data_IF_617356943718
#
_entry.id   IF_617356943718
#
_cell.length_a   1.000
_cell.length_b   1.000
_cell.length_c   1.000
_cell.angle_alpha   90.00
_cell.angle_beta   90.00
_cell.angle_gamma   90.00
#
_symmetry.space_group_name_H-M   'P 1'
#
loop_
_entity.id
_entity.type
_entity.pdbx_description
1 polymer ?
#
# COMPACT_ATOMS: atom_id res chain seq x y z
N UNK A 1 50.17 79.75 -63.41
CA UNK A 1 49.46 80.99 -62.32
C UNK A 1 48.11 80.60 -62.44
N UNK A 2 47.51 79.99 -61.35
CA UNK A 2 47.56 80.00 -60.00
C UNK A 2 46.94 80.67 -58.75
N UNK A 3 46.22 80.53 -58.22
CA UNK A 3 46.30 78.80 -57.15
C UNK A 3 45.03 79.00 -56.32
N UNK A 4 44.08 78.81 -55.96
CA UNK A 4 42.99 78.22 -55.07
C UNK A 4 42.20 79.23 -54.70
N UNK A 5 41.65 78.98 -53.51
CA UNK A 5 40.82 78.16 -52.90
C UNK A 5 39.91 78.47 -51.98
N UNK A 6 39.05 76.89 -51.84
CA UNK A 6 37.48 76.20 -51.31
C UNK A 6 37.46 77.36 -49.79
N UNK A 7 35.81 77.77 -49.92
CA UNK A 7 34.96 77.14 -48.58
C UNK A 7 33.41 77.54 -48.37
N UNK A 8 32.51 76.56 -47.95
CA UNK A 8 31.67 77.09 -47.22
C UNK A 8 30.71 78.09 -47.25
N UNK A 9 29.21 78.10 -46.84
CA UNK A 9 28.23 77.06 -45.93
C UNK A 9 26.58 77.85 -45.97
N UNK A 10 25.49 76.98 -46.30
CA UNK A 10 24.21 76.71 -45.30
C UNK A 10 23.39 78.09 -45.75
N UNK A 11 22.40 77.90 -46.21
CA UNK A 11 21.01 77.47 -45.69
C UNK A 11 19.74 77.10 -46.83
N UNK A 12 18.45 76.28 -46.82
CA UNK A 12 18.15 75.86 -45.44
C UNK A 12 16.53 75.92 -46.75
N UNK A 13 15.67 75.05 -46.02
CA UNK A 13 14.76 74.14 -45.28
C UNK A 13 14.34 72.64 -45.38
N UNK A 14 14.83 71.99 -45.00
CA UNK A 14 13.95 70.72 -45.71
C UNK A 14 13.63 70.20 -44.20
N UNK A 15 11.91 69.74 -44.55
CA UNK A 15 11.23 68.77 -43.53
C UNK A 15 11.38 67.46 -43.25
N UNK A 16 12.61 67.30 -41.49
CA UNK A 16 12.83 66.18 -41.63
C UNK A 16 12.11 65.85 -40.51
N UNK A 17 10.70 64.76 -41.41
CA UNK A 17 10.25 63.76 -40.29
C UNK A 17 10.94 62.67 -39.85
N UNK A 18 10.99 63.16 -37.75
CA UNK A 18 12.24 62.26 -37.39
C UNK A 18 11.08 61.29 -37.14
N UNK A 19 10.87 59.85 -38.09
CA UNK A 19 10.37 58.74 -37.99
C UNK A 19 11.06 57.92 -36.85
N UNK A 20 10.71 58.30 -35.76
CA UNK A 20 11.23 57.67 -33.97
C UNK A 20 10.66 55.95 -34.63
N UNK A 21 10.69 55.75 -34.75
CA UNK A 21 10.83 53.85 -34.73
C UNK A 21 11.26 53.47 -33.34
N UNK A 22 10.91 52.89 -33.14
CA UNK A 22 10.65 52.51 -31.25
C UNK A 22 11.96 51.13 -31.37
N UNK A 23 12.93 51.47 -30.95
CA UNK A 23 14.29 51.13 -30.88
C UNK A 23 14.53 50.15 -29.57
N UNK A 24 13.64 49.18 -29.57
CA UNK A 24 14.15 48.13 -28.99
C UNK A 24 13.46 46.43 -29.58
N UNK A 25 14.05 45.46 -29.57
CA UNK A 25 13.53 44.00 -30.25
C UNK A 25 12.06 43.66 -29.74
N UNK A 26 11.40 42.60 -30.48
CA UNK A 26 10.16 42.28 -29.76
C UNK A 26 10.46 41.26 -28.73
N UNK A 27 11.87 40.83 -28.93
CA UNK A 27 11.96 40.02 -27.32
C UNK A 27 12.39 40.64 -26.48
N UNK A 28 12.92 42.17 -26.40
CA UNK A 28 12.98 43.19 -25.10
C UNK A 28 11.21 43.17 -24.90
N UNK A 29 10.90 43.44 -25.47
CA UNK A 29 9.13 43.42 -25.10
C UNK A 29 8.45 42.60 -24.08
N UNK A 30 9.10 41.47 -24.91
CA UNK A 30 8.22 40.21 -24.25
C UNK A 30 9.21 40.06 -22.71
N UNK A 31 10.50 40.18 -22.93
CA UNK A 31 11.43 39.48 -21.60
C UNK A 31 10.99 40.66 -20.65
N UNK A 32 11.00 42.07 -21.14
CA UNK A 32 10.91 42.78 -19.75
C UNK A 32 9.16 42.94 -19.17
N UNK A 33 8.00 42.61 -20.03
CA UNK A 33 6.82 42.56 -19.16
C UNK A 33 6.80 41.28 -18.24
N UNK A 34 6.37 41.50 -17.77
CA UNK A 34 5.34 40.57 -16.72
C UNK A 34 3.99 39.65 -16.86
N UNK A 35 3.05 38.47 -16.27
CA UNK A 35 1.94 38.29 -16.76
C UNK A 35 1.37 38.48 -15.56
N UNK A 36 0.12 38.65 -15.97
CA UNK A 36 -0.81 38.70 -14.55
C UNK A 36 -0.97 37.19 -14.03
N UNK A 37 0.03 36.01 -14.23
CA UNK A 37 -0.11 35.14 -12.71
C UNK A 37 0.60 35.83 -11.90
N UNK A 38 1.19 36.19 -12.36
CA UNK A 38 2.32 37.05 -11.13
C UNK A 38 3.14 38.09 -12.01
N UNK A 39 3.09 39.43 -10.94
CA UNK A 39 3.21 40.62 -12.05
C UNK A 39 4.54 41.27 -10.75
N UNK A 40 5.02 40.10 -10.27
CA UNK A 40 6.16 40.48 -9.37
C UNK A 40 7.59 39.84 -10.36
N UNK A 41 7.95 38.95 -11.50
CA UNK A 41 8.57 38.62 -11.81
C UNK A 41 8.60 38.88 -13.40
N UNK A 42 9.56 39.08 -14.11
CA UNK A 42 9.27 39.29 -15.84
C UNK A 42 9.82 37.92 -16.09
N UNK A 43 8.86 37.90 -18.08
CA UNK A 43 8.96 36.48 -18.70
C UNK A 43 10.14 36.55 -18.88
N UNK A 44 11.15 37.33 -19.23
CA UNK A 44 12.52 37.08 -19.24
C UNK A 44 12.97 36.48 -18.09
N UNK A 45 13.05 36.85 -16.85
CA UNK A 45 13.55 36.38 -15.62
C UNK A 45 13.24 35.26 -15.16
N UNK A 46 11.71 34.51 -15.37
CA UNK A 46 11.02 33.32 -14.96
C UNK A 46 11.49 32.27 -16.01
N UNK A 47 11.92 33.31 -17.44
CA UNK A 47 12.38 31.70 -18.36
C UNK A 47 13.30 31.29 -18.03
N UNK A 48 14.41 32.42 -18.34
CA UNK A 48 16.15 32.18 -18.52
C UNK A 48 16.44 31.82 -17.16
N UNK A 49 15.78 32.07 -15.99
CA UNK A 49 16.44 31.70 -14.81
C UNK A 49 16.03 30.05 -14.82
N UNK A 50 14.72 29.57 -15.33
CA UNK A 50 14.43 28.21 -14.83
C UNK A 50 15.14 26.87 -14.70
N UNK A 51 15.43 26.43 -13.54
CA UNK A 51 16.21 25.71 -12.78
C UNK A 51 16.36 24.10 -13.88
N UNK A 52 15.35 24.34 -14.24
CA UNK A 52 15.31 22.66 -15.75
C UNK A 52 16.01 23.41 -16.75
N UNK A 53 16.18 24.59 -17.62
CA UNK A 53 16.84 24.89 -18.54
C UNK A 53 18.65 24.83 -18.14
N UNK A 54 19.26 24.59 -19.69
CA UNK A 54 20.24 24.58 -19.75
C UNK A 54 20.98 25.61 -20.34
N UNK A 55 20.25 26.49 -21.55
CA UNK A 55 20.24 27.82 -21.95
C UNK A 55 19.01 28.11 -22.42
N UNK A 56 18.46 29.42 -22.78
CA UNK A 56 17.19 29.60 -23.21
C UNK A 56 17.53 30.83 -24.51
N UNK A 57 17.51 29.86 -25.64
CA UNK A 57 17.57 30.54 -27.25
C UNK A 57 16.14 31.28 -27.19
N UNK A 58 16.41 32.90 -27.88
CA UNK A 58 15.64 33.84 -28.12
C UNK A 58 15.54 34.11 -29.47
N UNK A 59 14.55 33.98 -30.04
CA UNK A 59 14.35 34.22 -31.83
C UNK A 59 13.27 35.45 -31.81
N UNK A 60 13.07 35.62 -33.02
CA UNK A 60 11.82 36.35 -33.49
C UNK A 60 12.06 35.73 -35.22
N UNK A 61 10.62 35.56 -35.92
CA UNK A 61 10.43 35.32 -36.86
C UNK A 61 8.95 36.01 -37.34
N UNK A 62 8.54 36.01 -38.82
CA UNK A 62 7.01 36.40 -39.22
C UNK A 62 6.41 35.28 -39.41
N UNK A 63 5.24 34.97 -39.18
CA UNK A 63 4.60 33.50 -39.96
C UNK A 63 4.14 34.36 -41.26
N UNK A 64 3.27 33.10 -42.56
CA UNK A 64 3.05 33.40 -43.74
C UNK A 64 1.69 34.18 -43.72
N UNK A 65 0.99 34.40 -42.35
CA UNK A 65 -0.27 35.49 -42.48
C UNK A 65 0.23 36.65 -41.41
N UNK A 66 1.61 37.15 -41.69
CA UNK A 66 2.38 38.47 -41.28
C UNK A 66 1.93 38.51 -39.66
N UNK A 67 1.96 37.55 -39.02
CA UNK A 67 2.22 37.88 -37.56
C UNK A 67 3.61 37.68 -37.34
N UNK A 68 4.75 38.58 -36.22
CA UNK A 68 5.46 38.38 -35.33
C UNK A 68 5.18 37.78 -34.55
N UNK A 69 6.39 36.53 -34.29
CA UNK A 69 6.13 35.34 -33.02
C UNK A 69 7.86 35.46 -32.41
N UNK A 70 7.50 35.93 -30.96
CA UNK A 70 8.58 36.01 -30.53
C UNK A 70 8.56 34.64 -29.93
N UNK A 71 9.98 33.42 -30.13
CA UNK A 71 10.06 32.47 -29.47
C UNK A 71 11.24 32.28 -28.74
N UNK A 72 10.71 31.89 -27.47
CA UNK A 72 11.74 31.33 -26.46
C UNK A 72 12.08 29.52 -26.70
N UNK A 73 13.15 29.01 -26.94
CA UNK A 73 13.35 27.81 -26.71
C UNK A 73 14.23 27.45 -25.55
N UNK A 74 14.63 26.07 -24.55
CA UNK A 74 15.05 26.08 -24.13
C UNK A 74 15.48 24.13 -23.96
N UNK A 75 16.69 23.77 -23.75
CA UNK A 75 16.97 22.19 -23.89
C UNK A 75 16.83 22.06 -22.29
N UNK A 76 15.95 20.76 -21.67
CA UNK A 76 15.85 20.41 -20.66
C UNK A 76 17.48 19.52 -20.01
N UNK A 77 18.04 20.21 -18.86
CA UNK A 77 19.03 20.16 -18.91
C UNK A 77 19.08 18.04 -18.08
N UNK A 78 20.47 17.73 -18.24
CA UNK A 78 19.94 15.78 -18.25
C UNK A 78 20.08 15.53 -17.05
N UNK A 79 20.97 15.92 -16.05
CA UNK A 79 19.84 15.95 -14.56
C UNK A 79 18.73 15.43 -14.12
N UNK A 80 17.82 16.10 -15.28
CA UNK A 80 15.84 16.25 -14.58
C UNK A 80 15.29 14.89 -15.40
N UNK A 81 16.68 14.52 -16.50
CA UNK A 81 15.94 13.33 -17.41
C UNK A 81 16.35 11.78 -16.08
N UNK A 82 17.43 12.11 -15.64
CA UNK A 82 17.79 10.89 -14.66
C UNK A 82 16.85 11.03 -13.62
N UNK A 83 16.69 12.20 -12.79
CA UNK A 83 16.05 12.15 -11.86
C UNK A 83 14.12 11.67 -12.26
N UNK A 84 13.74 12.07 -13.62
CA UNK A 84 12.73 11.21 -14.00
C UNK A 84 12.78 9.80 -14.06
N UNK A 85 13.75 9.30 -14.77
CA UNK A 85 14.10 8.41 -14.69
C UNK A 85 14.45 7.22 -13.34
N UNK A 86 15.11 8.00 -12.04
CA UNK A 86 14.89 7.92 -11.32
C UNK A 86 13.73 7.70 -10.21
N UNK A 87 12.87 8.61 -10.59
CA UNK A 87 11.11 8.45 -10.00
C UNK A 87 10.35 7.21 -10.71
N UNK A 88 10.56 6.91 -12.16
CA UNK A 88 9.90 5.62 -12.01
C UNK A 88 10.61 4.64 -11.70
N UNK A 89 11.76 4.44 -12.29
CA UNK A 89 12.27 3.30 -11.11
C UNK A 89 11.96 3.02 -9.97
N UNK A 90 12.21 4.11 -9.00
CA UNK A 90 11.57 3.78 -7.27
C UNK A 90 9.73 3.48 -7.77
N UNK A 91 9.17 3.94 -8.73
CA UNK A 91 7.48 3.45 -8.33
C UNK A 91 7.88 1.83 -8.73
N UNK A 92 8.28 1.73 -9.70
CA UNK A 92 8.39 0.07 -10.16
C UNK A 92 8.71 -0.55 -9.13
N UNK A 93 9.67 -0.37 -8.31
CA UNK A 93 10.25 -1.00 -6.87
C UNK A 93 9.21 -0.89 -5.81
N UNK A 94 8.66 -0.01 -5.92
CA UNK A 94 7.74 -0.18 -4.20
C UNK A 94 6.25 -0.74 -4.76
N UNK A 95 6.10 -0.47 -6.12
CA UNK A 95 4.72 -1.86 -6.79
C UNK A 95 5.21 -2.99 -6.24
N UNK A 96 6.63 -3.43 -6.45
CA UNK A 96 7.31 -4.81 -6.54
C UNK A 96 7.01 -5.04 -5.03
N UNK A 97 7.64 -4.13 -4.00
CA UNK A 97 7.71 -4.43 -2.73
C UNK A 97 6.19 -4.22 -1.88
N UNK A 98 5.11 -3.78 -2.32
CA UNK A 98 3.97 -3.24 -1.90
C UNK A 98 2.88 -4.95 -2.74
N UNK A 99 3.52 -5.83 -3.09
CA UNK A 99 2.89 -6.92 -3.70
C UNK A 99 3.68 -8.00 -2.67
N UNK A 100 4.90 -7.91 -2.68
CA UNK A 100 5.40 -9.08 -1.83
C UNK A 100 4.92 -8.84 -0.17
N UNK A 101 4.79 -7.85 0.10
CA UNK A 101 4.50 -7.10 1.59
C UNK A 101 2.85 -7.79 1.79
N UNK A 102 2.21 -7.44 1.11
CA UNK A 102 0.80 -8.19 1.09
C UNK A 102 1.04 -10.10 1.35
N UNK A 103 1.43 -10.48 0.02
CA UNK A 103 1.42 -11.64 0.10
C UNK A 103 2.38 -12.39 1.27
N UNK A 104 3.36 -11.58 2.04
CA UNK A 104 3.90 -12.35 3.55
C UNK A 104 2.18 -11.81 4.35
N UNK A 105 1.95 -10.77 4.83
CA UNK A 105 0.98 -10.26 5.19
C UNK A 105 -0.17 -11.77 4.96
N UNK A 106 -0.53 -12.32 4.38
CA UNK A 106 -1.49 -12.72 3.66
C UNK A 106 -1.00 -14.10 4.57
N UNK A 107 0.23 -14.88 4.29
CA UNK A 107 0.44 -15.82 4.32
C UNK A 107 0.46 -16.15 5.61
N UNK A 108 1.00 -15.33 6.58
CA UNK A 108 1.20 -15.14 7.79
C UNK A 108 -0.42 -14.92 8.71
N UNK A 109 -1.78 -14.50 8.22
CA UNK A 109 -2.84 -14.35 8.70
C UNK A 109 -3.50 -15.99 8.26
N UNK A 110 -2.81 -16.59 7.43
CA UNK A 110 -3.38 -18.17 7.16
C UNK A 110 -2.88 -18.88 7.83
N UNK A 111 -1.45 -18.58 8.41
CA UNK A 111 -0.60 -20.04 9.22
C UNK A 111 -1.20 -19.77 10.95
N UNK A 112 -0.96 -17.87 11.11
CA UNK A 112 -1.89 -17.80 12.38
C UNK A 112 -3.41 -18.81 12.34
N UNK A 113 -4.03 -18.43 11.49
CA UNK A 113 -5.41 -18.97 11.62
C UNK A 113 -5.31 -20.70 11.42
N UNK A 114 -4.57 -21.28 10.97
CA UNK A 114 -4.20 -22.60 10.57
C UNK A 114 -4.01 -23.18 12.48
N UNK A 115 -2.60 -22.70 12.79
CA UNK A 115 -2.27 -23.18 14.10
C UNK A 115 -3.68 -22.57 15.15
N UNK A 116 -4.31 -21.59 15.03
CA UNK A 116 -5.41 -21.82 15.74
C UNK A 116 -6.60 -22.70 15.68
N UNK A 117 -6.55 -23.39 14.64
CA UNK A 117 -7.88 -24.61 14.82
C UNK A 117 -7.09 -25.66 15.29
N UNK A 118 -5.36 -25.91 14.75
CA UNK A 118 -4.50 -26.98 15.87
C UNK A 118 -4.85 -26.99 16.85
N UNK A 119 -4.41 -25.66 17.82
CA UNK A 119 -4.90 -25.82 19.12
C UNK A 119 -6.28 -25.71 20.20
N UNK A 120 -7.12 -25.39 18.89
CA UNK A 120 -8.73 -25.97 19.55
C UNK A 120 -9.26 -27.40 19.13
N UNK A 121 -8.59 -28.02 18.14
CA UNK A 121 -8.52 -29.88 18.34
C UNK A 121 -7.71 -30.30 19.23
N UNK A 122 -6.62 -29.98 19.90
CA UNK A 122 -5.65 -30.20 21.11
C UNK A 122 -6.33 -30.16 22.27
N UNK A 123 -7.10 -29.38 22.18
CA UNK A 123 -8.26 -28.84 23.60
C UNK A 123 -9.55 -29.96 23.76
N UNK A 124 -9.92 -30.30 21.97
CA UNK A 124 -11.22 -31.02 22.03
C UNK A 124 -10.59 -32.34 22.22
N UNK A 125 -9.42 -32.84 21.94
CA UNK A 125 -8.96 -34.14 22.25
C UNK A 125 -8.21 -34.12 23.57
N UNK A 126 -8.24 -33.42 24.40
CA UNK A 126 -8.02 -33.56 25.40
C UNK A 126 -9.60 -33.52 26.46
N UNK A 127 -10.69 -32.87 26.04
CA UNK A 127 -11.98 -32.96 26.52
C UNK A 127 -12.42 -34.39 26.19
N UNK A 128 -12.15 -34.76 25.15
CA UNK A 128 -12.34 -36.46 24.77
C UNK A 128 -11.72 -37.49 25.21
N UNK A 129 -10.85 -37.11 25.45
CA UNK A 129 -9.94 -38.52 25.59
C UNK A 129 -10.33 -39.07 26.75
N UNK A 130 -9.69 -40.41 26.60
CA UNK A 130 -10.32 -41.74 27.45
C UNK A 130 -9.85 -41.38 28.93
N UNK A 131 -8.56 -40.40 29.15
CA UNK A 131 -7.77 -40.71 30.41
C UNK A 131 -8.68 -39.31 31.44
N UNK A 132 -9.59 -38.80 30.81
CA UNK A 132 -10.60 -37.82 31.04
C UNK A 132 -11.76 -38.59 31.28
N UNK A 133 -12.25 -39.47 30.57
CA UNK A 133 -13.75 -39.90 30.64
C UNK A 133 -13.46 -40.95 32.07
N UNK A 134 -11.79 -41.58 32.05
CA UNK A 134 -11.93 -42.30 33.15
C UNK A 134 -11.66 -41.71 34.47
N UNK A 135 -11.17 -40.60 34.70
CA UNK A 135 -10.68 -39.34 35.56
C UNK A 135 -12.19 -39.54 36.27
N UNK A 136 -12.93 -39.06 35.29
CA UNK A 136 -14.65 -39.29 36.17
C UNK A 136 -15.41 -40.44 36.81
N UNK A 137 -14.95 -41.32 36.02
CA UNK A 137 -14.80 -42.56 36.97
C UNK A 137 -14.72 -43.16 38.46
N UNK A 138 -13.53 -42.79 38.09
CA UNK A 138 -12.09 -42.51 39.24
C UNK A 138 -12.33 -42.05 40.46
N UNK A 139 -12.98 -40.64 39.78
CA UNK A 139 -13.06 -39.65 40.88
C UNK A 139 -14.91 -40.10 41.49
N UNK A 140 -15.09 -40.64 41.25
CA UNK A 140 -16.61 -41.25 41.59
C UNK A 140 -16.58 -42.71 42.44
N UNK A 141 -15.76 -43.49 42.07
CA UNK A 141 -15.79 -44.60 42.91
C UNK A 141 -14.36 -44.30 44.08
N UNK A 142 -13.71 -42.81 44.35
CA UNK A 142 -13.09 -42.24 44.83
C UNK A 142 -13.90 -41.76 46.20
N UNK A 143 -15.19 -41.24 45.48
CA UNK A 143 -16.27 -40.45 46.05
C UNK A 143 -16.97 -41.56 47.36
N UNK A 144 -17.44 -42.63 46.92
CA UNK A 144 -18.10 -43.61 47.10
C UNK A 144 -17.55 -44.25 48.58
N UNK A 145 -16.06 -44.64 47.73
CA UNK A 145 -15.19 -45.15 48.87
C UNK A 145 -14.93 -44.63 50.63
N UNK A 146 -15.04 -43.11 50.14
CA UNK A 146 -15.36 -41.96 51.00
C UNK A 146 -16.10 -42.37 52.30
N UNK A 147 -17.17 -42.04 51.36
CA UNK A 147 -18.56 -42.05 51.95
C UNK A 147 -18.52 -43.87 52.58
N UNK A 148 -18.33 -45.02 52.10
CA UNK A 148 -18.24 -46.07 52.83
C UNK A 148 -17.17 -45.74 54.51
N UNK A 149 -16.28 -45.27 54.37
CA UNK A 149 -15.32 -45.21 55.54
C UNK A 149 -16.18 -44.26 56.41
N UNK A 150 -16.70 -43.49 56.03
CA UNK A 150 -17.88 -42.59 56.92
C UNK A 150 -18.57 -42.94 57.52
N UNK A 151 -19.54 -43.66 57.01
CA UNK A 151 -20.54 -44.55 57.74
C UNK A 151 -20.17 -45.31 58.51
N UNK A 152 -18.72 -46.09 57.87
CA UNK A 152 -18.31 -47.07 59.20
C UNK A 152 -17.81 -46.48 60.58
N UNK A 153 -16.96 -45.56 60.54
CA UNK A 153 -17.10 -44.31 61.79
C UNK A 153 -18.42 -44.03 62.33
N UNK A 154 -19.15 -43.72 61.57
CA UNK A 154 -20.47 -43.27 62.33
C UNK A 154 -20.81 -44.52 63.16
N UNK A 155 -20.97 -45.45 62.28
CA UNK A 155 -21.68 -47.29 63.10
C UNK A 155 -21.27 -46.95 64.23
N UNK A 156 -18.83 -47.22 64.37
CA UNK A 156 -18.57 -47.65 65.45
C UNK A 156 -19.06 -46.36 66.68
N UNK A 157 -19.13 -45.50 66.36
CA UNK A 157 -19.45 -44.23 67.28
C UNK A 157 -21.23 -44.27 67.87
N UNK A 158 -21.57 -45.03 67.24
CA UNK A 158 -23.25 -45.83 67.27
C UNK A 158 -23.17 -47.14 68.65
N UNK A 159 -22.43 -47.80 68.34
CA UNK A 159 -22.13 -48.94 68.64
C UNK A 159 -21.36 -48.50 70.11
N UNK A 160 -20.47 -47.71 70.54
CA UNK A 160 -19.77 -46.98 71.51
C UNK A 160 -21.23 -46.64 72.31
N UNK A 161 -22.11 -46.22 72.04
CA UNK A 161 -23.64 -45.79 72.52
C UNK A 161 -24.25 -46.64 72.79
N UNK A 162 -24.33 -47.44 72.23
CA UNK A 162 -24.86 -48.83 72.50
C UNK A 162 -24.87 -49.73 73.84
N UNK A 163 -23.03 -49.44 74.34
CA UNK A 163 -22.88 -50.17 75.68
C UNK A 163 -23.11 -49.61 77.00
N UNK A 164 -23.96 -48.37 77.08
CA UNK A 164 -24.65 -47.95 77.95
C UNK A 164 -26.30 -48.22 77.77
N UNK A 165 -26.86 -49.33 77.05
CA UNK A 165 -28.11 -49.44 77.17
C UNK A 165 -28.25 -50.61 77.89
N UNK A 166 -29.44 -51.32 77.83
CA UNK A 166 -29.82 -52.52 78.49
C UNK A 166 -29.88 -53.62 77.83
N UNK A 167 -30.22 -53.79 76.48
CA UNK A 167 -29.91 -54.65 75.20
C UNK A 167 -28.97 -54.34 74.66
N UNK A 168 -27.68 -54.17 74.78
CA UNK A 168 -26.60 -53.84 73.95
C UNK A 168 -26.72 -54.54 72.74
N UNK A 169 -27.28 -56.40 72.90
CA UNK A 169 -26.88 -56.66 72.10
C UNK A 169 -27.57 -56.36 70.43
N UNK A 170 -28.74 -56.06 70.84
CA UNK A 170 -30.08 -55.87 70.07
C UNK A 170 -29.86 -54.41 69.04
N UNK A 171 -28.92 -53.59 70.15
CA UNK A 171 -28.68 -52.04 69.66
C UNK A 171 -27.20 -52.54 68.63
N UNK A 172 -26.62 -52.91 68.87
CA UNK A 172 -25.18 -53.30 67.71
C UNK A 172 -25.75 -54.33 66.91
N UNK A 173 -26.49 -55.42 66.83
CA UNK A 173 -27.23 -55.84 65.93
C UNK A 173 -28.24 -54.77 64.88
N UNK A 174 -28.74 -53.72 65.84
CA UNK A 174 -29.37 -52.90 64.62
C UNK A 174 -28.74 -51.52 63.84
N UNK A 175 -27.78 -51.37 64.83
CA UNK A 175 -26.60 -50.44 64.41
C UNK A 175 -26.12 -51.29 63.05
N UNK A 176 -25.58 -52.30 62.75
CA UNK A 176 -25.08 -53.19 61.51
C UNK A 176 -25.73 -53.48 60.49
N UNK A 177 -27.40 -53.81 60.76
CA UNK A 177 -28.58 -53.63 59.73
C UNK A 177 -28.30 -51.89 58.61
N UNK A 178 -28.72 -51.36 59.69
CA UNK A 178 -28.69 -49.95 59.51
C UNK A 178 -27.01 -49.96 58.54
N UNK A 179 -26.42 -49.83 59.16
CA UNK A 179 -24.77 -49.73 58.15
C UNK A 179 -24.73 -50.78 56.85
N UNK A 180 -25.01 -51.32 57.07
CA UNK A 180 -25.36 -52.35 55.66
C UNK A 180 -26.11 -52.05 54.62
N UNK A 181 -27.56 -51.19 55.06
CA UNK A 181 -28.51 -50.47 53.93
C UNK A 181 -27.82 -49.55 53.67
N UNK A 182 -27.29 -48.62 54.25
CA UNK A 182 -26.65 -47.19 53.99
C UNK A 182 -25.69 -47.51 53.27
N UNK A 183 -24.87 -48.31 53.30
CA UNK A 183 -23.29 -48.48 52.56
C UNK A 183 -23.83 -49.94 51.13
N UNK A 184 -24.65 -50.41 50.93
CA UNK A 184 -24.87 -51.31 50.08
C UNK A 184 -24.89 -50.57 48.66
N UNK A 185 -25.25 -50.00 48.04
CA UNK A 185 -25.21 -49.86 46.66
C UNK A 185 -24.20 -49.26 46.36
N UNK A 186 -23.34 -48.43 47.35
CA UNK A 186 -21.78 -47.88 47.17
C UNK A 186 -20.39 -49.02 47.33
N UNK A 187 -21.08 -49.93 48.08
CA UNK A 187 -20.33 -50.92 47.76
C UNK A 187 -20.50 -51.85 46.79
N UNK A 188 -21.56 -51.60 45.72
CA UNK A 188 -21.72 -52.21 44.55
C UNK A 188 -21.13 -51.92 43.99
N UNK A 189 -20.97 -49.98 43.49
CA UNK A 189 -20.25 -49.14 42.46
C UNK A 189 -18.45 -49.38 43.23
N UNK A 190 -18.13 -49.33 44.13
CA UNK A 190 -16.58 -49.85 44.22
C UNK A 190 -16.01 -50.59 44.09
N UNK A 191 -17.01 -51.79 44.29
CA UNK A 191 -15.99 -53.29 43.95
C UNK A 191 -16.93 -53.68 42.44
N UNK A 192 -17.57 -53.08 41.29
CA UNK A 192 -17.81 -53.43 40.14
C UNK A 192 -16.89 -52.74 39.22
N UNK A 193 -16.60 -54.53 38.25
CA UNK A 193 -15.39 -54.05 37.26
C UNK A 193 -16.06 -53.25 35.99
N UNK A 194 -15.33 -52.27 36.08
CA UNK A 194 -15.05 -51.52 34.86
C UNK A 194 -14.38 -51.78 33.58
N UNK A 195 -13.95 -52.96 33.72
CA UNK A 195 -12.88 -53.91 32.31
C UNK A 195 -13.24 -53.47 31.46
N UNK A 196 -14.98 -53.76 31.04
CA UNK A 196 -16.07 -53.80 30.02
C UNK A 196 -16.03 -52.24 29.56
N UNK A 197 -16.48 -51.31 30.59
CA UNK A 197 -17.10 -50.11 30.07
C UNK A 197 -15.67 -49.43 29.86
N UNK A 198 -14.38 -49.60 30.41
CA UNK A 198 -13.33 -48.96 29.59
C UNK A 198 -12.58 -49.16 28.45
N UNK A 199 -13.32 -50.82 28.23
CA UNK A 199 -12.93 -50.84 26.59
C UNK A 199 -13.85 -50.21 25.81
N UNK A 200 -15.05 -50.07 26.38
CA UNK A 200 -16.31 -49.26 25.31
C UNK A 200 -15.75 -47.88 25.52
N UNK A 201 -15.69 -47.13 26.32
CA UNK A 201 -15.41 -45.76 26.50
C UNK A 201 -14.04 -45.37 25.80
N UNK A 202 -12.77 -46.43 25.61
CA UNK A 202 -11.93 -46.22 25.02
C UNK A 202 -12.49 -45.89 23.57
N UNK A 203 -12.60 -46.90 23.32
CA UNK A 203 -13.58 -47.36 21.37
C UNK A 203 -14.20 -46.01 21.14
N UNK A 204 -14.73 -45.25 22.03
CA UNK A 204 -15.96 -43.93 21.64
C UNK A 204 -15.14 -43.18 22.00
N UNK A 205 -14.12 -43.27 22.57
CA UNK A 205 -13.16 -41.85 22.66
C UNK A 205 -11.84 -41.80 21.39
N UNK A 206 -11.83 -42.70 21.15
CA UNK A 206 -10.67 -42.97 19.86
C UNK A 206 -11.60 -43.04 18.41
N UNK A 207 -12.99 -42.70 18.40
CA UNK A 207 -13.79 -42.81 17.39
C UNK A 207 -14.27 -41.09 17.45
N UNK A 208 -14.93 -40.35 18.55
CA UNK A 208 -14.95 -38.90 18.71
C UNK A 208 -13.77 -38.41 18.51
N UNK A 209 -13.04 -38.59 19.05
CA UNK A 209 -11.46 -37.59 18.91
C UNK A 209 -11.16 -37.95 17.18
N UNK A 210 -11.78 -39.34 16.61
CA UNK A 210 -11.11 -39.36 14.88
C UNK A 210 -12.09 -38.45 13.86
N UNK A 211 -13.78 -38.38 14.57
CA UNK A 211 -14.12 -37.16 13.87
C UNK A 211 -14.19 -35.83 14.32
N UNK A 212 -13.59 -35.59 15.27
CA UNK A 212 -13.02 -33.99 15.83
C UNK A 212 -12.14 -33.65 15.08
N UNK A 213 -10.85 -34.71 14.70
CA UNK A 213 -10.17 -34.79 13.73
C UNK A 213 -10.09 -34.45 12.39
N UNK A 214 -10.98 -35.20 11.79
CA UNK A 214 -11.84 -35.02 11.00
C UNK A 214 -12.18 -33.53 10.36
N UNK A 215 -13.30 -33.04 11.16
CA UNK A 215 -14.03 -31.83 11.34
C UNK A 215 -12.70 -30.65 11.40
N UNK A 216 -11.86 -30.80 11.94
CA UNK A 216 -11.36 -29.40 11.92
C UNK A 216 -9.81 -29.66 10.67
N UNK A 217 -9.70 -30.55 10.24
CA UNK A 217 -8.84 -31.25 8.82
C UNK A 217 -9.14 -30.43 8.09
N UNK A 218 -11.23 -30.59 7.45
CA UNK A 218 -12.00 -29.88 6.59
C UNK A 218 -12.09 -29.06 6.59
N UNK A 219 -11.94 -28.03 8.04
CA UNK A 219 -11.88 -26.18 7.84
C UNK A 219 -10.64 -25.95 8.02
N UNK A 220 -9.30 -26.79 7.80
CA UNK A 220 -8.28 -26.00 7.35
C UNK A 220 -8.46 -26.37 5.55
N UNK A 221 -8.43 -27.47 5.04
CA UNK A 221 -8.41 -27.08 3.65
C UNK A 221 -9.33 -26.47 2.76
N UNK A 222 -10.78 -26.50 3.74
CA UNK A 222 -11.57 -24.91 3.06
C UNK A 222 -10.93 -24.07 3.25
N UNK A 223 -10.75 -23.39 4.49
CA UNK A 223 -9.88 -22.26 4.49
C UNK A 223 -8.71 -21.97 3.54
N UNK A 224 -7.52 -22.88 3.64
CA UNK A 224 -6.33 -23.00 2.56
C UNK A 224 -6.77 -22.89 1.24
N UNK A 225 -8.40 -23.41 0.15
CA UNK A 225 -8.63 -23.68 -0.61
C UNK A 225 -9.11 -21.96 -0.85
N UNK A 226 -10.04 -21.51 0.04
CA UNK A 226 -10.69 -19.89 -0.13
C UNK A 226 -9.26 -19.04 -0.15
N UNK A 227 -8.27 -19.28 0.53
CA UNK A 227 -7.46 -18.52 0.61
C UNK A 227 -6.61 -18.30 -0.57
N UNK A 228 -6.16 -19.54 -1.42
CA UNK A 228 -4.93 -19.40 -2.63
C UNK A 228 -6.44 -19.32 -3.69
N UNK A 229 -7.51 -19.27 -4.10
CA UNK A 229 -8.08 -18.03 -4.99
C UNK A 229 -8.59 -16.99 -4.49
N UNK A 230 -8.47 -16.36 -3.43
CA UNK A 230 -8.03 -14.78 -3.11
C UNK A 230 -6.92 -14.61 -3.21
N UNK A 231 -5.85 -15.04 -3.28
CA UNK A 231 -4.29 -14.63 -3.41
C UNK A 231 -3.98 -14.51 -4.61
N UNK A 232 -4.36 -15.79 -5.67
CA UNK A 232 -4.79 -15.60 -6.85
C UNK A 232 -4.87 -14.53 -7.65
N UNK A 233 -6.11 -14.37 -7.44
CA UNK A 233 -6.80 -13.09 -7.76
C UNK A 233 -6.49 -11.90 -7.32
N UNK A 234 -5.67 -11.45 -6.55
CA UNK A 234 -5.20 -10.51 -5.93
C UNK A 234 -3.72 -10.63 -5.88
N UNK A 235 -3.04 -11.32 -6.19
CA UNK A 235 -1.49 -11.11 -7.42
C UNK A 235 -1.38 -11.31 -8.50
N UNK A 236 -2.95 -11.39 -9.72
CA UNK A 236 -2.57 -11.16 -10.50
C UNK A 236 -3.27 -9.37 -10.92
N UNK A 237 -3.95 -9.03 -10.10
CA UNK A 237 -4.55 -7.72 -10.10
C UNK A 237 -3.09 -7.06 -9.63
N UNK A 238 -2.33 -7.46 -9.23
CA UNK A 238 -1.06 -6.34 -8.48
C UNK A 238 -0.30 -6.46 -9.77
N UNK A 239 -0.05 -8.06 -10.32
CA UNK A 239 1.18 -8.26 -11.48
C UNK A 239 0.77 -7.34 -12.87
N UNK A 240 -0.75 -7.05 -12.72
CA UNK A 240 -1.14 -6.71 -13.81
C UNK A 240 -0.73 -5.13 -13.93
N UNK A 241 -0.57 -4.37 -12.82
CA UNK A 241 -0.25 -2.59 -12.33
C UNK A 241 1.26 -3.05 -12.53
N UNK A 242 1.88 -4.05 -11.89
CA UNK A 242 3.33 -4.31 -12.58
C UNK A 242 3.55 -3.87 -13.68
N UNK A 243 3.15 -4.91 -14.65
CA UNK A 243 3.38 -4.92 -15.64
C UNK A 243 3.03 -3.91 -16.39
N UNK A 244 1.88 -2.75 -16.09
CA UNK A 244 1.79 -1.90 -16.91
C UNK A 244 2.76 -1.01 -16.02
N UNK A 245 3.35 -0.77 -14.79
CA UNK A 245 4.01 0.43 -14.74
C UNK A 245 5.94 0.07 -15.42
N UNK A 246 6.06 -1.08 -15.81
CA UNK A 246 7.28 -1.56 -16.60
C UNK A 246 6.88 -1.59 -17.97
N UNK A 247 6.47 -1.76 -18.39
CA UNK A 247 5.37 -1.20 -19.76
C UNK A 247 6.25 0.17 -19.97
N UNK A 248 5.66 1.42 -19.09
CA UNK A 248 5.52 2.36 -18.80
C UNK A 248 6.75 3.04 -18.74
N UNK A 249 7.75 2.63 -17.86
CA UNK A 249 8.61 2.59 -17.72
C UNK A 249 9.91 2.71 -18.64
N UNK A 250 9.88 1.47 -19.44
CA UNK A 250 10.07 1.00 -20.63
C UNK A 250 9.70 2.32 -22.12
N UNK A 251 8.22 2.12 -21.73
CA UNK A 251 8.05 3.30 -23.12
C UNK A 251 8.90 4.81 -23.34
N UNK A 252 8.87 5.09 -21.49
CA UNK A 252 9.57 6.08 -21.40
C UNK A 252 11.24 5.96 -21.75
N UNK A 253 11.37 5.43 -21.46
CA UNK A 253 13.14 5.07 -21.67
C UNK A 253 13.62 4.73 -22.91
N UNK A 254 12.89 3.50 -23.90
CA UNK A 254 12.98 3.47 -25.20
C UNK A 254 12.76 5.41 -25.81
N UNK A 255 12.10 6.12 -25.57
CA UNK A 255 11.59 7.50 -25.76
C UNK A 255 12.92 8.26 -25.45
N UNK A 256 12.96 8.35 -24.23
CA UNK A 256 14.79 8.68 -24.12
C UNK A 256 15.43 9.07 -24.67
N UNK A 257 16.13 7.16 -25.09
CA UNK A 257 16.93 7.12 -25.82
C UNK A 257 17.35 7.32 -27.19
N UNK A 258 16.20 7.13 -27.75
CA UNK A 258 15.82 8.19 -29.33
C UNK A 258 15.82 9.04 -29.52
N UNK A 259 15.53 9.84 -28.52
CA UNK A 259 15.95 11.42 -28.71
C UNK A 259 17.54 12.16 -28.43
N UNK A 260 17.29 12.61 -29.29
CA UNK A 260 18.60 13.80 -29.28
C UNK A 260 18.20 15.11 -28.52
N UNK A 261 16.89 15.99 -28.93
CA UNK A 261 17.06 16.85 -27.84
C UNK A 261 15.74 17.27 -27.51
N UNK A 262 15.08 17.47 -26.18
CA UNK A 262 13.87 18.13 -26.00
C UNK A 262 13.93 19.39 -25.30
N UNK A 263 13.43 20.08 -26.34
CA UNK A 263 13.05 21.74 -25.98
C UNK A 263 11.63 21.69 -25.28
N UNK A 264 11.73 22.77 -24.29
CA UNK A 264 10.60 23.55 -24.18
C UNK A 264 10.05 24.91 -25.29
N UNK A 265 9.29 24.79 -25.65
CA UNK A 265 8.80 26.36 -26.63
C UNK A 265 7.90 27.73 -26.23
N UNK A 266 7.71 28.64 -26.02
CA UNK A 266 6.82 29.48 -26.17
C UNK A 266 6.82 30.45 -27.01
N UNK A 267 5.65 30.47 -27.69
CA UNK A 267 5.71 31.52 -28.81
C UNK A 267 4.60 32.53 -28.48
N UNK A 268 5.06 34.03 -28.13
CA UNK A 268 4.59 34.68 -28.09
C UNK A 268 4.02 35.49 -29.14
N UNK A 269 2.87 35.76 -29.64
CA UNK A 269 2.39 36.93 -30.76
C UNK A 269 2.26 38.27 -30.46
N UNK A 270 3.12 38.93 -31.52
CA UNK A 270 3.15 40.58 -30.62
C UNK A 270 1.90 41.30 -31.62
N UNK A 271 1.29 42.16 -30.43
CA UNK A 271 0.26 43.47 -31.25
C UNK A 271 1.51 44.06 -31.15
N UNK A 272 1.75 44.97 -32.55
CA UNK A 272 2.35 46.22 -32.89
C UNK A 272 1.76 47.51 -32.96
N UNK A 273 0.06 47.89 -32.28
CA UNK A 273 -0.80 48.39 -32.06
C UNK A 273 -0.31 48.84 -30.51
N UNK A 274 -0.18 48.51 -29.69
CA UNK A 274 -0.13 48.68 -28.57
C UNK A 274 0.97 47.95 -27.37
N UNK A 275 1.86 47.25 -27.87
CA UNK A 275 3.09 46.76 -27.11
C UNK A 275 2.83 45.71 -26.95
N UNK A 276 1.80 45.45 -26.74
CA UNK A 276 1.29 43.85 -25.81
C UNK A 276 1.90 42.70 -26.85
N UNK A 277 1.25 41.40 -25.84
CA UNK A 277 1.89 40.24 -26.61
C UNK A 277 0.92 38.95 -25.89
N UNK A 278 0.83 37.73 -26.54
CA UNK A 278 -0.13 36.85 -26.20
C UNK A 278 0.89 35.46 -26.56
N UNK A 279 0.89 34.77 -25.03
CA UNK A 279 1.51 33.01 -25.15
C UNK A 279 0.39 32.93 -26.22
N UNK A 280 0.78 32.15 -27.68
CA UNK A 280 0.40 31.23 -28.31
C UNK A 280 0.69 29.60 -28.18
N UNK A 281 1.53 29.53 -27.89
CA UNK A 281 1.77 27.76 -28.12
C UNK A 281 2.55 27.66 -26.82
N UNK A 282 3.02 26.95 -26.28
CA UNK A 282 3.12 26.32 -25.09
C UNK A 282 3.22 24.90 -25.08
N UNK A 283 4.67 24.21 -25.39
CA UNK A 283 4.77 22.65 -25.86
C UNK A 283 6.01 22.62 -25.49
N UNK A 284 6.46 20.76 -26.12
CA UNK A 284 7.42 19.84 -25.90
C UNK A 284 7.78 19.98 -27.06
N UNK A 285 9.01 20.19 -27.71
CA UNK A 285 9.85 19.82 -29.01
C UNK A 285 10.50 18.57 -29.13
N UNK A 286 10.57 17.59 -29.78
CA UNK A 286 11.49 16.10 -29.77
C UNK A 286 11.71 15.68 -30.76
N UNK A 287 13.16 15.91 -30.84
CA UNK A 287 13.72 15.91 -31.91
C UNK A 287 14.66 14.50 -31.58
N UNK A 288 14.33 13.61 -32.63
CA UNK A 288 14.84 11.88 -32.70
C UNK A 288 15.83 11.81 -33.62
N UNK A 289 16.89 10.44 -33.49
CA UNK A 289 17.78 9.86 -34.28
C UNK A 289 17.03 9.82 -35.43
N UNK A 290 16.09 8.95 -36.07
CA UNK A 290 15.65 8.08 -36.68
C UNK A 290 14.01 8.63 -37.28
N UNK A 291 13.34 9.18 -36.76
CA UNK A 291 11.94 9.92 -36.69
C UNK A 291 11.25 11.16 -37.59
N UNK A 292 10.70 11.58 -37.83
CA UNK A 292 10.28 13.22 -37.42
C UNK A 292 10.14 13.83 -36.31
N UNK A 293 10.71 14.91 -35.97
CA UNK A 293 10.48 15.68 -34.74
C UNK A 293 8.71 15.52 -34.36
N UNK A 294 8.49 15.57 -33.11
CA UNK A 294 7.30 15.63 -32.14
C UNK A 294 6.69 16.94 -31.61
N UNK A 295 5.69 17.17 -31.72
CA UNK A 295 5.27 17.90 -30.67
C UNK A 295 4.03 18.07 -29.98
N UNK A 296 4.35 18.17 -28.67
CA UNK A 296 3.40 17.87 -27.68
C UNK A 296 2.97 19.27 -27.23
N UNK A 297 1.88 19.88 -27.82
CA UNK A 297 1.45 21.30 -26.78
C UNK A 297 0.86 20.77 -25.58
N UNK A 298 1.13 21.57 -24.45
CA UNK A 298 0.76 22.14 -23.08
C UNK A 298 0.07 22.48 -22.30
N UNK A 299 -1.31 22.50 -21.30
CA UNK A 299 -1.85 23.44 -20.77
C UNK A 299 -0.95 24.57 -20.47
N UNK A 300 -1.19 25.82 -20.96
CA UNK A 300 -0.20 27.06 -20.70
C UNK A 300 -0.15 27.22 -18.92
N UNK A 301 -1.57 27.23 -18.26
CA UNK A 301 -2.18 27.36 -17.02
C UNK A 301 -1.24 26.58 -15.88
N UNK A 302 -1.24 25.39 -16.04
CA UNK A 302 0.09 24.84 -15.44
C UNK A 302 1.21 24.69 -15.39
N UNK A 303 1.78 24.84 -16.56
CA UNK A 303 2.89 24.80 -16.73
C UNK A 303 3.76 26.05 -16.21
N UNK A 304 3.27 27.39 -16.62
CA UNK A 304 3.45 28.62 -16.37
C UNK A 304 3.40 28.83 -15.03
N UNK A 305 2.53 28.33 -14.47
CA UNK A 305 2.53 28.56 -12.77
C UNK A 305 3.84 27.30 -12.25
N UNK A 306 4.08 26.46 -12.47
CA UNK A 306 5.03 25.86 -12.54
C UNK A 306 6.49 26.33 -12.70
N UNK A 307 6.82 26.97 -13.76
CA UNK A 307 8.03 28.10 -13.94
C UNK A 307 7.66 29.25 -13.17
N UNK A 308 7.22 29.92 -12.68
CA UNK A 308 7.73 30.88 -12.07
C UNK A 308 7.57 30.56 -10.67
N UNK A 309 7.68 29.86 -10.18
CA UNK A 309 7.80 28.72 -8.82
C UNK A 309 8.67 28.16 -8.73
N UNK A 310 9.93 28.57 -10.32
CA UNK A 310 10.78 27.72 -10.25
C UNK A 310 10.72 26.16 -10.13
N UNK A 311 9.30 25.51 -9.95
CA UNK A 311 9.53 24.00 -9.80
C UNK A 311 9.69 23.12 -10.54
N UNK A 312 9.82 21.64 -10.15
CA UNK A 312 10.09 20.73 -11.75
C UNK A 312 8.95 20.57 -11.84
N UNK A 313 9.28 20.72 -13.15
CA UNK A 313 8.00 20.21 -14.37
C UNK A 313 8.05 18.18 -14.26
N UNK A 314 6.99 17.95 -14.28
CA UNK A 314 6.52 16.26 -14.49
C UNK A 314 6.38 16.48 -16.42
N UNK A 315 6.96 16.49 -16.38
CA UNK A 315 7.60 15.72 -18.29
C UNK A 315 7.05 14.55 -18.65
N UNK A 316 5.61 14.79 -19.47
CA UNK A 316 5.06 13.37 -19.78
C UNK A 316 6.31 12.53 -20.53
#
# INVERSE_FOLDING_TARGET
>A
MGLFNIKKQIIGVLLAVIILNGCGSNIDTVKKSTLKIDETITVGDAIDNYKMCSAVSWREFETDNGRQIVEASYDIKQSYKEQAEKRYRLSLQSAKDAKDEMLQHDQKYLDERISNYQKEFEKEKEIYSFENAKKKIQNNIDYHKKYIEQEKEEAKLQDQRCEKQSDIKRCKETNQWILNKRIEDSIKIVNYDYSEEFEKLKKQSEEDIRKKKEYFENMIEEQKANFNKNRERFAKQKQERIDEVEQNLKSFLDSYRETTKIELIFQFAINKQNDKFQLKYLGIHKQYIDKEAEETALNPQLILMTIYNNSELSVP
#
